data_IF_237390858470
#
_entry.id   IF_237390858470
#
_cell.length_a   1.000
_cell.length_b   1.000
_cell.length_c   1.000
_cell.angle_alpha   90.00
_cell.angle_beta   90.00
_cell.angle_gamma   90.00
#
_symmetry.space_group_name_H-M   'P 1'
#
loop_
_entity.id
_entity.type
_entity.pdbx_description
1 polymer ?
#
# COMPACT_ATOMS: atom_id res chain seq x y z
N UNK A 1 15.57 -8.34 -1.81
CA UNK A 1 15.58 -8.64 -0.25
C UNK A 1 14.18 -7.65 0.12
N UNK A 2 13.73 -6.81 -0.19
CA UNK A 2 12.81 -6.94 0.98
C UNK A 2 11.37 -7.60 0.24
N UNK A 3 11.41 -8.06 -0.62
CA UNK A 3 10.23 -8.20 -1.65
C UNK A 3 10.10 -9.62 -1.47
N UNK A 4 11.06 -10.39 -1.16
CA UNK A 4 11.39 -11.82 -0.84
C UNK A 4 11.11 -12.47 0.22
N UNK A 5 11.06 -12.22 1.49
CA UNK A 5 10.45 -12.60 2.61
C UNK A 5 8.69 -12.01 2.17
N UNK A 6 8.77 -10.64 1.79
CA UNK A 6 6.81 -10.35 1.72
C UNK A 6 6.03 -11.14 1.36
N UNK A 7 6.14 -12.48 1.24
CA UNK A 7 5.23 -13.66 0.21
C UNK A 7 4.85 -14.58 0.79
N UNK A 8 5.82 -14.79 1.70
CA UNK A 8 5.33 -16.82 1.93
C UNK A 8 5.71 -17.59 1.06
N UNK A 9 6.31 -16.71 -0.11
CA UNK A 9 6.55 -18.12 -1.19
C UNK A 9 7.66 -19.02 -1.05
N UNK A 10 7.34 -20.73 -1.40
CA UNK A 10 8.46 -21.64 -1.02
C UNK A 10 9.75 -21.12 -2.10
N UNK A 11 10.79 -21.42 -1.69
CA UNK A 11 12.36 -21.23 -2.35
C UNK A 11 12.60 -21.53 -3.12
N UNK A 12 13.17 -21.59 -4.85
CA UNK A 12 13.98 -20.07 -4.89
C UNK A 12 12.50 -19.36 -5.76
N UNK A 13 12.51 -18.22 -5.12
CA UNK A 13 11.35 -17.26 -5.53
C UNK A 13 11.83 -16.48 -6.60
N UNK A 14 11.32 -16.46 -7.83
CA UNK A 14 11.52 -15.70 -8.75
C UNK A 14 10.16 -14.60 -9.21
N UNK A 15 11.07 -13.05 -10.16
CA UNK A 15 10.19 -12.09 -10.21
C UNK A 15 8.94 -12.41 -10.49
N UNK A 16 8.45 -14.10 -11.42
CA UNK A 16 7.39 -13.92 -12.18
C UNK A 16 6.56 -14.10 -10.82
N UNK A 17 6.58 -15.37 -10.16
CA UNK A 17 6.12 -15.41 -9.03
C UNK A 17 5.78 -14.49 -7.66
N UNK A 18 6.45 -13.39 -8.17
CA UNK A 18 5.79 -12.05 -7.21
C UNK A 18 5.32 -11.22 -7.75
N UNK A 19 5.24 -11.37 -8.99
CA UNK A 19 4.37 -10.21 -10.01
C UNK A 19 2.82 -11.11 -9.88
N UNK A 20 3.13 -12.42 -10.02
CA UNK A 20 1.60 -12.85 -10.30
C UNK A 20 1.14 -13.29 -9.25
N UNK A 21 1.64 -13.00 -7.94
CA UNK A 21 0.64 -12.86 -6.58
C UNK A 21 0.35 -11.61 -6.46
N UNK A 22 1.27 -10.33 -6.93
CA UNK A 22 0.60 -9.09 -6.64
C UNK A 22 -0.60 -8.90 -7.70
N UNK A 23 -0.60 -9.05 -8.56
CA UNK A 23 -1.03 -9.17 -10.14
C UNK A 23 -2.78 -10.25 -9.41
N UNK A 24 -2.35 -11.18 -8.66
CA UNK A 24 -3.82 -11.82 -7.91
C UNK A 24 -4.19 -10.98 -7.07
N UNK A 25 -3.77 -10.42 -6.25
CA UNK A 25 -4.46 -9.64 -5.11
C UNK A 25 -5.04 -8.37 -5.83
N UNK A 26 -4.70 -8.17 -6.94
CA UNK A 26 -5.14 -6.54 -7.55
C UNK A 26 -6.18 -7.46 -8.13
N UNK A 27 -6.52 -8.06 -9.30
CA UNK A 27 -7.22 -8.78 -10.05
C UNK A 27 -8.73 -9.56 -9.02
N UNK A 28 -8.37 -10.14 -7.82
CA UNK A 28 -9.36 -10.58 -7.28
C UNK A 28 -10.65 -9.03 -6.81
N UNK A 29 -9.65 -7.88 -6.34
CA UNK A 29 -10.33 -7.21 -5.79
C UNK A 29 -11.22 -6.33 -7.03
N UNK A 30 -10.58 -6.05 -8.59
CA UNK A 30 -11.18 -5.39 -9.62
C UNK A 30 -12.44 -6.45 -10.35
N UNK A 31 -12.08 -7.95 -9.99
CA UNK A 31 -13.53 -9.05 -10.41
C UNK A 31 -14.58 -9.14 -9.11
N UNK A 32 -14.60 -8.34 -8.30
CA UNK A 32 -14.87 -8.52 -7.23
C UNK A 32 -15.30 -9.75 -6.45
N UNK A 33 -14.16 -10.15 -7.04
CA UNK A 33 -13.94 -12.16 -5.68
C UNK A 33 -13.39 -11.46 -4.36
N UNK A 34 -12.90 -10.33 -4.12
CA UNK A 34 -12.46 -9.84 -2.98
C UNK A 34 -12.97 -8.34 -2.82
N UNK A 35 -13.15 -7.94 -1.11
CA UNK A 35 -13.14 -6.72 -0.81
C UNK A 35 -12.27 -6.05 -0.58
N UNK A 36 -11.90 -4.65 -1.21
CA UNK A 36 -10.96 -4.43 0.27
C UNK A 36 -10.66 -4.33 1.60
N UNK A 37 -9.95 -4.23 1.85
CA UNK A 37 -9.62 -4.79 3.60
C UNK A 37 -9.75 -2.89 4.04
N UNK A 38 -10.98 -2.78 5.32
CA UNK A 38 -11.13 -1.94 5.95
C UNK A 38 -10.23 -1.84 7.25
N UNK A 39 -9.07 -0.86 8.03
CA UNK A 39 -8.90 -1.67 8.93
C UNK A 39 -8.45 0.05 9.57
N UNK A 40 -7.37 -0.05 10.57
CA UNK A 40 -6.62 1.30 11.14
C UNK A 40 -5.13 1.76 10.16
N UNK A 41 -5.74 3.02 9.45
CA UNK A 41 -4.31 3.27 8.66
C UNK A 41 -3.10 3.14 9.56
N UNK A 42 -3.07 3.45 10.95
CA UNK A 42 -2.01 3.51 11.90
C UNK A 42 -1.20 2.07 11.62
N UNK A 43 -1.41 0.82 11.38
CA UNK A 43 -1.29 0.17 11.00
C UNK A 43 -0.43 -0.35 9.90
N UNK A 44 -0.44 0.39 8.81
CA UNK A 44 -0.35 0.30 7.69
C UNK A 44 1.35 1.01 7.56
N UNK A 45 1.94 0.31 6.84
CA UNK A 45 3.84 1.01 6.84
C UNK A 45 3.55 2.11 5.91
N UNK A 46 4.54 3.19 6.09
CA UNK A 46 4.99 3.99 5.34
C UNK A 46 5.01 3.68 4.00
N UNK A 47 4.28 4.68 2.96
CA UNK A 47 4.62 4.42 1.72
C UNK A 47 3.43 3.91 1.45
N UNK A 48 2.45 3.09 1.94
CA UNK A 48 1.22 2.72 1.50
C UNK A 48 -0.02 3.89 1.26
N UNK A 49 -0.88 3.49 0.11
CA UNK A 49 -1.79 4.01 0.30
C UNK A 49 -3.35 3.18 1.04
N UNK A 50 -3.75 4.21 1.51
CA UNK A 50 -5.35 4.12 1.98
C UNK A 50 -6.54 5.07 1.36
N UNK A 51 -7.66 4.42 1.68
CA UNK A 51 -8.71 5.39 0.79
C UNK A 51 -9.26 5.89 2.45
N UNK A 52 -10.20 7.11 2.06
CA UNK A 52 -11.20 7.79 3.37
C UNK A 52 -11.62 8.91 2.93
N UNK A 53 -13.15 8.65 2.66
CA UNK A 53 -14.19 9.83 2.20
C UNK A 53 -13.68 9.90 0.89
N UNK A 54 -13.68 8.94 0.04
CA UNK A 54 -13.31 8.92 -1.49
C UNK A 54 -12.19 9.48 -1.73
N UNK A 55 -11.13 9.77 -1.35
CA UNK A 55 -10.06 10.53 -0.92
C UNK A 55 -8.76 9.37 -1.16
N UNK A 56 -7.93 8.91 -1.85
CA UNK A 56 -6.76 8.53 -1.64
C UNK A 56 -5.27 9.10 -0.79
N UNK A 57 -4.84 8.59 0.02
CA UNK A 57 -3.66 8.96 1.42
C UNK A 57 -2.70 8.38 0.61
N UNK A 58 -1.15 9.01 0.70
CA UNK A 58 0.01 8.36 1.15
C UNK A 58 0.24 8.53 2.61
N UNK A 59 0.21 7.25 3.10
CA UNK A 59 0.33 7.54 4.55
C UNK A 59 2.51 7.73 5.01
N UNK A 60 2.30 8.34 5.71
CA UNK A 60 3.27 8.67 6.23
C UNK A 60 3.76 9.07 7.98
N UNK A 61 4.17 8.41 8.79
CA UNK A 61 4.11 8.52 10.27
C UNK A 61 2.53 7.95 11.06
N UNK A 62 2.50 9.43 11.52
CA UNK A 62 0.88 9.46 11.71
C UNK A 62 0.29 10.62 11.05
N UNK A 63 0.23 10.48 10.23
CA UNK A 63 -0.30 11.20 9.11
C UNK A 63 -0.45 10.87 7.34
N UNK A 64 -1.73 11.51 6.82
CA UNK A 64 -1.83 10.32 5.72
C UNK A 64 -1.92 11.94 4.93
N UNK A 65 -1.23 12.07 3.44
CA UNK A 65 -0.97 12.90 2.39
C UNK A 65 -2.33 12.73 1.36
N UNK A 66 -2.93 13.88 1.21
CA UNK A 66 -3.87 13.18 0.27
C UNK A 66 -3.26 13.23 -1.16
N UNK A 67 -3.36 12.34 -2.02
CA UNK A 67 -3.14 12.48 -3.53
C UNK A 67 -4.22 13.07 -4.20
N UNK A 68 -3.48 13.68 -5.84
CA UNK A 68 -4.26 14.29 -6.20
C UNK A 68 -3.57 14.29 -7.84
N UNK A 69 -3.95 14.50 -8.95
CA UNK A 69 -3.08 14.82 -10.29
C UNK A 69 -2.36 16.05 -9.93
N UNK A 70 -2.70 17.32 -9.18
CA UNK A 70 -1.39 18.09 -8.83
C UNK A 70 -0.62 18.06 -7.79
N UNK A 71 -0.58 16.87 -7.31
CA UNK A 71 0.70 15.69 -6.41
C UNK A 71 -0.17 15.97 -5.03
N UNK A 72 1.09 15.94 -3.90
CA UNK A 72 0.19 15.36 -2.38
C UNK A 72 -0.14 16.62 -1.78
N UNK A 73 -1.56 16.45 -1.53
CA UNK A 73 -1.63 17.86 -0.39
C UNK A 73 -0.83 18.05 0.99
N UNK A 74 -1.36 18.93 1.98
CA UNK A 74 -0.51 18.64 3.31
C UNK A 74 -1.06 17.44 4.26
N UNK A 75 -0.51 17.20 4.74
CA UNK A 75 -0.42 16.01 6.00
C UNK A 75 -1.65 16.31 6.78
N UNK A 76 -2.88 15.35 7.10
CA UNK A 76 -3.77 15.42 7.54
C UNK A 76 -3.57 14.41 8.72
N UNK A 77 -4.38 14.03 10.50
CA UNK A 77 -4.38 13.07 10.66
C UNK A 77 -4.92 12.19 10.27
N UNK A 78 -4.37 10.71 10.80
CA UNK A 78 -5.01 9.51 10.45
C UNK A 78 -6.79 9.54 11.07
N UNK A 79 -7.61 9.12 9.98
CA UNK A 79 -9.11 8.46 10.39
C UNK A 79 -8.93 7.29 11.40
N UNK A 80 -9.49 7.15 12.20
CA UNK A 80 -9.48 5.67 12.78
C UNK A 80 -9.92 4.33 12.39
N UNK A 81 -10.45 4.39 10.92
CA UNK A 81 -10.62 3.86 9.95
C UNK A 81 -10.37 3.91 8.49
N UNK A 82 -9.99 3.12 7.52
CA UNK A 82 -9.48 2.96 6.26
C UNK A 82 -9.57 2.36 5.44
N UNK A 83 -9.79 2.24 4.03
CA UNK A 83 -10.05 1.23 3.38
C UNK A 83 -8.16 1.05 2.79
N UNK A 84 -7.82 0.13 2.67
CA UNK A 84 -6.33 -0.43 1.71
C UNK A 84 -6.45 -0.05 0.73
N UNK A 85 -5.59 0.21 0.42
CA UNK A 85 -5.26 0.29 -1.66
C UNK A 85 -4.14 -0.38 -1.62
N UNK A 86 -3.25 -0.18 -1.28
CA UNK A 86 -1.43 -0.99 -1.07
C UNK A 86 -1.78 -2.25 -1.29
N UNK A 87 -2.05 -3.48 -2.25
CA UNK A 87 -1.57 -4.89 -1.81
C UNK A 87 -0.94 -5.18 -0.39
N UNK A 88 -1.25 -6.36 0.09
CA UNK A 88 -0.94 -7.13 1.26
C UNK A 88 0.82 -7.32 0.95
N UNK A 89 1.07 -7.94 -0.28
CA UNK A 89 2.51 -8.33 -0.59
C UNK A 89 3.22 -7.14 -0.62
N UNK A 90 2.49 -5.71 -0.88
CA UNK A 90 3.40 -4.52 -1.36
C UNK A 90 4.05 -4.19 0.12
N UNK A 91 2.53 -3.70 1.61
CA UNK A 91 2.68 -3.87 2.50
C UNK A 91 4.00 -4.35 2.90
N UNK A 92 4.22 -5.43 3.15
CA UNK A 92 5.04 -6.47 3.21
C UNK A 92 6.24 -5.91 3.25
N UNK A 93 6.59 -5.80 2.11
CA UNK A 93 7.51 -5.09 1.55
C UNK A 93 8.19 -3.55 2.02
N UNK A 94 7.25 -2.73 2.14
CA UNK A 94 7.72 -1.66 2.53
C UNK A 94 7.73 -2.00 4.21
N UNK A 95 6.98 -2.63 4.90
CA UNK A 95 7.54 -3.01 6.31
C UNK A 95 8.94 -3.49 6.33
N UNK A 96 9.26 -4.40 5.24
CA UNK A 96 10.70 -5.13 5.01
C UNK A 96 11.73 -3.97 4.95
N UNK A 97 11.41 -2.72 4.67
CA UNK A 97 12.35 -1.45 4.87
C UNK A 97 12.61 -1.50 3.04
N UNK A 98 11.61 -1.86 2.12
CA UNK A 98 11.43 -1.31 0.47
C UNK A 98 10.96 0.06 1.00
N UNK A 99 11.90 1.35 0.22
CA UNK A 99 11.51 2.55 -0.05
C UNK A 99 11.17 2.80 -1.29
N UNK A 100 9.74 3.23 -1.68
CA UNK A 100 9.77 3.89 -2.75
C UNK A 100 9.95 5.39 -3.09
N UNK A 101 10.24 5.45 -4.21
CA UNK A 101 10.67 6.67 -4.93
C UNK A 101 9.83 7.95 -4.82
N UNK A 102 9.32 9.15 -3.87
CA UNK A 102 7.80 9.55 -3.59
C UNK A 102 8.32 10.84 -4.50
N UNK A 103 7.44 11.52 -5.22
CA UNK A 103 6.83 12.93 -5.85
C UNK A 103 7.61 14.12 -4.75
N UNK A 104 8.39 14.45 -4.96
CA UNK A 104 8.29 16.28 -4.36
C UNK A 104 7.62 16.49 -3.62
N UNK A 105 6.39 16.91 -4.17
CA UNK A 105 5.52 17.34 -2.93
C UNK A 105 4.95 16.58 -2.13
N UNK A 106 5.69 15.27 -1.87
CA UNK A 106 5.35 14.20 -0.70
C UNK A 106 6.84 13.84 0.12
N UNK A 107 7.78 14.90 -0.37
CA UNK A 107 8.92 14.72 0.38
C UNK A 107 8.59 15.41 1.90
#
# INVERSE_FOLDING_TARGET
KAFRGALALPAPVRVADLDARIAGEVQSVLTGQAVREALDPASLPDGAFFASGGTAFLKQGQTGRPWSFGGYGAPTPLPPQATRLTPQATCTALAAGYRPALHATAA
#
